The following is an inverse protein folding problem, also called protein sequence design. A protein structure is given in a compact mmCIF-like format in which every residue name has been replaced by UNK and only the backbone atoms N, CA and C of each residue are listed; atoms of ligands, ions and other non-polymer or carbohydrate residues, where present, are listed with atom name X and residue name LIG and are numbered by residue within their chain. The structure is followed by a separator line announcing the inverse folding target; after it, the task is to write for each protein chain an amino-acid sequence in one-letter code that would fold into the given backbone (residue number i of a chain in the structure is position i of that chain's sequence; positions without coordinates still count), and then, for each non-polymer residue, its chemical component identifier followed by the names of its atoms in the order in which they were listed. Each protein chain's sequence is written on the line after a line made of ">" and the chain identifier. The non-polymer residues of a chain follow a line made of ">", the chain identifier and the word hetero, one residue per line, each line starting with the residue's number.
data_IF_237392507090
#
_entry.id   IF_237392507090
#
_cell.length_a   1.000
_cell.length_b   1.000
_cell.length_c   1.000
_cell.angle_alpha   90.00
_cell.angle_beta   90.00
_cell.angle_gamma   90.00
#
_symmetry.space_group_name_H-M   'P 1'
#
loop_
_entity.id
_entity.type
_entity.pdbx_description
1 polymer ?
#
# COMPACT_ATOMS: atom_id res chain seq x y z
N UNK A 1 -32.21 -19.88 22.54
CA UNK A 1 -31.41 -20.37 21.60
C UNK A 1 -30.97 -21.98 21.79
N UNK A 2 -31.10 -22.83 21.05
CA UNK A 2 -29.91 -23.98 20.82
C UNK A 2 -28.95 -24.09 20.41
N UNK A 3 -27.79 -25.05 20.79
CA UNK A 3 -26.85 -25.61 20.56
C UNK A 3 -26.38 -25.38 18.93
N UNK A 4 -27.06 -25.30 18.10
CA UNK A 4 -27.22 -25.08 16.81
C UNK A 4 -27.19 -24.13 16.06
N UNK A 5 -28.47 -23.12 16.65
CA UNK A 5 -28.20 -21.69 16.81
C UNK A 5 -26.93 -21.35 17.36
N UNK A 6 -26.18 -21.39 18.22
CA UNK A 6 -25.46 -20.62 19.03
C UNK A 6 -23.91 -21.42 18.13
N UNK A 7 -24.14 -22.16 17.33
CA UNK A 7 -22.79 -22.66 16.74
C UNK A 7 -22.79 -22.10 15.34
N UNK A 8 -24.17 -21.91 14.56
CA UNK A 8 -24.28 -20.95 13.66
C UNK A 8 -23.94 -19.59 13.62
N UNK A 9 -24.09 -19.11 14.65
CA UNK A 9 -23.81 -17.49 14.84
C UNK A 9 -22.53 -17.50 15.00
N UNK A 10 -21.93 -18.38 15.52
CA UNK A 10 -20.31 -18.15 15.88
C UNK A 10 -20.02 -18.53 14.31
N UNK A 11 -19.83 -19.19 13.72
CA UNK A 11 -19.91 -19.24 12.38
C UNK A 11 -19.52 -18.24 11.53
N UNK A 12 -20.88 -17.57 11.51
CA UNK A 12 -21.04 -16.32 10.07
C UNK A 12 -20.40 -15.42 10.89
N UNK A 13 -20.38 -15.31 12.24
CA UNK A 13 -19.39 -14.39 12.73
C UNK A 13 -17.91 -14.30 12.75
N UNK A 14 -17.80 -15.53 12.72
CA UNK A 14 -15.97 -15.34 12.18
C UNK A 14 -16.18 -15.31 10.94
N UNK A 15 -16.85 -16.55 9.85
CA UNK A 15 -16.63 -16.31 8.56
C UNK A 15 -16.39 -14.47 7.57
N UNK A 16 -17.37 -13.60 8.43
CA UNK A 16 -17.97 -12.37 7.86
C UNK A 16 -16.81 -11.49 8.63
N UNK A 17 -16.06 -11.77 9.58
CA UNK A 17 -15.28 -10.47 10.44
C UNK A 17 -13.58 -11.26 9.71
N UNK A 18 -13.24 -12.61 9.16
CA UNK A 18 -12.24 -12.82 8.59
C UNK A 18 -12.03 -12.46 6.80
N UNK A 19 -13.18 -12.34 6.29
CA UNK A 19 -13.43 -11.89 4.99
C UNK A 19 -13.54 -10.48 5.19
N UNK A 20 -13.70 -9.50 6.40
CA UNK A 20 -13.41 -7.96 6.16
C UNK A 20 -12.10 -7.62 6.75
N UNK A 21 -11.38 -8.74 7.25
CA UNK A 21 -10.24 -8.53 7.70
C UNK A 21 -9.21 -8.45 6.64
N UNK A 22 -9.21 -9.68 5.72
CA UNK A 22 -8.57 -9.82 4.36
C UNK A 22 -8.86 -8.49 3.42
N UNK A 23 -10.21 -7.82 3.32
CA UNK A 23 -10.81 -6.97 2.42
C UNK A 23 -9.48 -5.35 3.25
N UNK A 24 -10.33 -5.07 4.34
CA UNK A 24 -9.06 -3.80 4.70
C UNK A 24 -7.93 -4.52 4.57
N UNK A 25 -6.55 -5.50 4.91
CA UNK A 25 -5.43 -5.86 4.63
C UNK A 25 -4.67 -5.37 3.25
N UNK A 26 -5.71 -5.99 2.48
CA UNK A 26 -5.64 -5.51 0.75
C UNK A 26 -5.62 -3.94 0.32
N UNK A 27 -6.99 -3.26 1.04
CA UNK A 27 -7.03 -1.86 0.68
C UNK A 27 -5.75 -1.46 1.48
N UNK A 28 -5.19 -1.86 2.72
CA UNK A 28 -4.35 -1.29 3.45
C UNK A 28 -2.72 -1.10 2.39
N UNK A 29 -2.88 -2.20 1.66
CA UNK A 29 -1.57 -2.61 1.19
C UNK A 29 -1.31 -1.93 -0.49
N UNK A 30 -2.58 -2.07 -0.82
CA UNK A 30 -2.96 -1.05 -2.22
C UNK A 30 -2.16 0.35 -1.90
N UNK A 31 -2.89 1.00 -0.74
CA UNK A 31 -2.55 2.79 -0.38
C UNK A 31 -1.20 2.52 -0.23
N UNK A 32 -0.54 1.41 0.53
CA UNK A 32 0.90 1.83 0.90
C UNK A 32 1.54 1.95 -0.40
N UNK A 33 1.58 1.12 -1.75
CA UNK A 33 1.72 0.23 -2.72
C UNK A 33 2.01 1.99 -3.56
N UNK A 34 0.68 2.70 -3.54
CA UNK A 34 0.54 3.75 -4.20
C UNK A 34 1.24 4.76 -3.55
N UNK A 35 1.22 4.91 -2.79
CA UNK A 35 1.43 6.26 -1.77
C UNK A 35 3.75 6.65 -1.65
N UNK A 36 3.90 4.83 -1.90
CA UNK A 36 5.66 4.55 -1.85
C UNK A 36 5.93 5.12 -3.54
N UNK A 37 5.35 4.73 -4.43
CA UNK A 37 5.07 5.43 -5.76
C UNK A 37 4.67 6.91 -5.95
N UNK A 38 4.28 7.71 -4.99
CA UNK A 38 4.03 9.06 -4.87
C UNK A 38 5.31 9.46 -4.69
N UNK A 39 5.91 9.07 -3.81
CA UNK A 39 6.88 9.77 -2.85
C UNK A 39 8.09 9.55 -3.91
N UNK A 40 8.31 8.70 -4.82
CA UNK A 40 9.44 8.26 -5.47
C UNK A 40 9.24 9.26 -6.64
N UNK A 41 7.70 9.42 -7.50
CA UNK A 41 7.68 10.64 -8.62
C UNK A 41 7.88 11.65 -7.82
N UNK A 42 7.56 12.06 -7.07
CA UNK A 42 7.70 13.67 -6.44
C UNK A 42 9.26 13.92 -6.16
N UNK A 43 10.11 12.75 -5.68
CA UNK A 43 11.31 12.60 -5.50
C UNK A 43 12.19 12.89 -6.62
N UNK A 44 11.52 12.06 -7.52
CA UNK A 44 12.27 12.46 -9.35
C UNK A 44 11.81 13.77 -9.79
N UNK A 45 10.66 14.51 -10.10
CA UNK A 45 10.11 15.85 -9.75
C UNK A 45 10.84 16.90 -9.49
N UNK A 46 11.09 17.02 -7.98
CA UNK A 46 11.76 18.07 -7.42
C UNK A 46 13.60 17.67 -7.80
N UNK A 47 14.04 16.88 -8.59
CA UNK A 47 15.04 17.03 -9.02
C UNK A 47 16.51 17.30 -8.08
N UNK A 48 16.18 16.76 -7.28
CA UNK A 48 17.34 16.61 -5.87
C UNK A 48 18.45 16.56 -6.69
N UNK A 49 18.70 15.33 -7.28
CA UNK A 49 19.97 14.94 -7.47
C UNK A 49 19.72 13.92 -9.12
N UNK A 50 20.05 14.47 -10.24
CA UNK A 50 19.73 14.12 -10.84
C UNK A 50 20.62 13.24 -11.77
N UNK A 51 21.94 12.38 -10.64
CA UNK A 51 22.54 11.31 -11.30
C UNK A 51 21.88 10.44 -10.70
N UNK A 52 20.77 10.14 -10.27
CA UNK A 52 19.56 9.07 -9.54
C UNK A 52 18.65 8.76 -10.39
N UNK A 53 18.30 9.04 -11.49
CA UNK A 53 17.28 9.14 -11.86
C UNK A 53 16.14 7.50 -12.43
N UNK A 54 15.39 7.18 -12.60
CA UNK A 54 14.61 5.57 -13.24
C UNK A 54 15.48 4.47 -12.51
N UNK A 55 15.88 4.13 -13.31
CA UNK A 55 16.45 2.50 -12.92
C UNK A 55 17.71 2.77 -11.89
N UNK A 56 18.32 3.22 -11.68
CA UNK A 56 19.66 3.36 -11.39
C UNK A 56 19.01 4.32 -9.52
N UNK A 57 18.16 5.24 -9.41
CA UNK A 57 17.40 5.89 -8.18
C UNK A 57 17.20 3.94 -7.78
N UNK A 58 16.32 3.78 -8.08
CA UNK A 58 15.26 2.58 -7.31
C UNK A 58 16.43 1.59 -7.23
N UNK A 59 17.30 0.87 -7.77
CA UNK A 59 18.50 0.30 -6.66
C UNK A 59 18.98 0.82 -5.94
N UNK A 60 19.77 2.18 -5.54
CA UNK A 60 20.12 2.80 -4.75
C UNK A 60 18.72 2.97 -3.55
N UNK A 61 18.32 2.85 -3.81
CA UNK A 61 16.67 3.01 -2.61
C UNK A 61 16.29 1.85 -1.98
N UNK A 62 16.43 0.77 -3.18
CA UNK A 62 15.96 -0.94 -2.66
C UNK A 62 17.09 -1.14 -1.40
N UNK A 63 18.66 -0.47 -2.32
CA UNK A 63 19.75 -1.23 -1.20
C UNK A 63 19.96 0.08 0.31
N UNK A 64 19.24 0.49 0.53
CA UNK A 64 19.31 1.58 1.55
C UNK A 64 18.03 1.44 2.11
N UNK A 65 16.66 1.10 1.80
CA UNK A 65 15.75 0.55 3.06
C UNK A 65 16.48 -0.73 3.29
N UNK A 66 16.54 -1.89 2.13
CA UNK A 66 16.78 -3.08 2.68
C UNK A 66 16.00 -4.18 3.68
N UNK A 67 14.64 -4.15 2.98
CA UNK A 67 13.42 -4.60 3.24
C UNK A 67 13.44 -5.90 2.32
N UNK A 68 12.57 -7.06 2.99
CA UNK A 68 12.31 -7.99 2.16
C UNK A 68 10.89 -7.03 1.45
N UNK A 69 10.48 -7.55 0.42
CA UNK A 69 9.70 -7.43 -0.58
C UNK A 69 9.64 -5.14 -1.14
N UNK A 70 10.79 -5.10 -0.69
CA UNK A 70 11.05 -3.71 -1.23
C UNK A 70 12.50 -3.61 -2.03
N UNK A 71 12.70 -5.02 -3.10
CA UNK A 71 13.69 -4.62 -3.78
C UNK A 71 13.29 -4.02 -5.29
N UNK A 72 14.11 -3.06 -5.94
CA UNK A 72 14.13 -2.27 -7.21
C UNK A 72 13.24 -2.57 -7.92
N UNK A 73 12.99 -3.55 -8.13
CA UNK A 73 11.34 -4.30 -9.00
C UNK A 73 10.42 -4.38 -8.68
N UNK A 74 10.19 -4.03 -7.00
CA UNK A 74 8.75 -3.62 -6.27
C UNK A 74 8.66 -1.99 -6.50
N UNK A 75 9.39 -1.61 -6.34
CA UNK A 75 9.58 -0.30 -6.82
C UNK A 75 9.29 0.75 -7.51
N UNK A 76 9.81 -0.02 -8.78
CA UNK A 76 9.18 0.13 -10.17
C UNK A 76 8.08 -0.11 -9.99
N UNK A 77 7.33 -1.02 -9.68
CA UNK A 77 5.90 -1.54 -9.78
C UNK A 77 5.33 -0.38 -9.24
N UNK A 78 5.59 -0.06 -8.34
CA UNK A 78 4.56 0.81 -7.15
C UNK A 78 4.92 2.51 -7.48
N UNK A 79 5.78 2.64 -8.26
CA UNK A 79 5.96 3.66 -9.15
C UNK A 79 5.17 4.07 -10.31
N UNK A 80 4.92 3.14 -11.48
CA UNK A 80 4.01 2.64 -12.01
C UNK A 80 2.61 3.00 -12.04
N UNK A 81 2.48 1.98 -10.89
CA UNK A 81 1.09 2.05 -10.29
C UNK A 81 0.56 3.81 -10.17
N UNK A 82 1.36 4.22 -9.50
CA UNK A 82 0.75 5.78 -8.98
C UNK A 82 0.81 6.67 -10.10
N UNK A 83 1.89 6.36 -10.92
CA UNK A 83 1.40 7.13 -12.57
C UNK A 83 0.54 6.41 -13.26
N UNK A 84 -0.22 5.72 -13.09
CA UNK A 84 -1.12 5.07 -13.92
C UNK A 84 -2.74 5.52 -13.58
N UNK A 85 -2.64 5.20 -12.19
CA UNK A 85 -3.44 5.76 -10.96
C UNK A 85 -3.70 6.88 -10.40
N UNK A 86 -3.07 8.17 -10.62
CA UNK A 86 -3.01 9.17 -9.86
C UNK A 86 -4.74 9.55 -9.06
N UNK A 87 -5.56 9.23 -9.93
CA UNK A 87 -6.61 9.59 -9.20
C UNK A 87 -7.19 9.03 -7.89
N UNK A 88 -6.47 8.02 -7.73
CA UNK A 88 -6.45 7.35 -6.36
C UNK A 88 -6.65 7.90 -5.43
N UNK A 89 -5.63 9.41 -5.59
CA UNK A 89 -5.45 10.10 -4.23
C UNK A 89 -6.47 10.50 -3.22
N UNK A 90 -7.60 10.68 -3.75
CA UNK A 90 -9.12 11.26 -3.17
C UNK A 90 -9.36 9.88 -2.33
N UNK A 91 -9.33 8.72 -3.36
CA UNK A 91 -9.72 7.86 -2.14
C UNK A 91 -9.13 7.27 -0.89
N UNK A 92 -7.95 7.11 -1.64
CA UNK A 92 -6.84 6.93 -0.40
C UNK A 92 -6.61 7.81 1.21
N UNK A 93 -7.08 9.55 1.07
CA UNK A 93 -6.83 10.22 1.78
C UNK A 93 -8.47 10.18 2.44
N UNK A 94 -9.46 9.30 2.14
CA UNK A 94 -10.68 9.31 2.47
C UNK A 94 -10.71 7.78 3.68
N UNK A 95 -9.51 7.33 3.55
CA UNK A 95 -9.78 6.13 4.54
C UNK A 95 -8.98 6.68 6.00
N UNK A 96 -9.84 6.43 6.60
CA UNK A 96 -9.59 6.90 8.33
C UNK A 96 -8.27 6.60 9.03
N UNK A 97 -7.37 5.43 8.52
CA UNK A 97 -6.47 4.84 9.33
C UNK A 97 -5.16 5.83 8.38
N UNK A 98 -5.71 6.16 7.62
CA UNK A 98 -4.39 7.23 6.92
C UNK A 98 -3.63 8.49 7.59
N UNK A 99 -4.75 9.05 8.55
CA UNK A 99 -4.53 9.74 9.49
C UNK A 99 -3.12 9.58 10.12
N UNK A 100 -2.88 8.31 10.69
CA UNK A 100 -2.16 7.86 11.40
C UNK A 100 -0.16 7.84 10.63
N UNK A 101 -0.84 7.95 9.71
CA UNK A 101 0.63 8.20 8.66
C UNK A 101 1.19 9.87 8.10
N UNK A 102 -0.03 10.44 8.98
CA UNK A 102 0.37 12.30 8.59
C UNK A 102 1.67 12.65 9.93
N UNK A 103 2.62 12.28 9.78
CA UNK A 103 3.31 12.86 10.32
C UNK A 103 4.21 14.54 10.38
#
# INVERSE_FOLDING_TARGET
>A
MTLEQLADRIQIVDDTLRQQTAHAVNCMLTARNWLIGCYIVEYEQKGADRAQYGEQLLKTLAHRINRKGMNWRRLYEFRGFYTSYPQLYMEILNCNWLSALTV
#
